data_IF_133925424819
#
_entry.id   IF_133925424819
#
_cell.length_a   1.000
_cell.length_b   1.000
_cell.length_c   1.000
_cell.angle_alpha   90.00
_cell.angle_beta   90.00
_cell.angle_gamma   90.00
#
_symmetry.space_group_name_H-M   'P 1'
#
loop_
_entity.id
_entity.type
_entity.pdbx_description
1 polymer ?
#
# COMPACT_ATOMS: atom_id res chain seq x y z
N UNK A 1 -1.27 -13.12 -23.34
CA UNK A 1 -0.92 -11.96 -22.49
C UNK A 1 -0.61 -12.42 -20.99
N UNK A 2 0.41 -12.16 -20.40
CA UNK A 2 0.55 -12.53 -18.76
C UNK A 2 -0.92 -11.72 -17.99
N UNK A 3 -0.74 -12.67 -16.84
CA UNK A 3 -2.14 -12.20 -16.17
C UNK A 3 -1.74 -11.22 -15.31
N UNK A 4 -2.86 -9.62 -15.66
CA UNK A 4 -2.11 -8.72 -15.19
C UNK A 4 -2.38 -9.18 -13.18
N UNK A 5 -1.34 -7.85 -12.52
CA UNK A 5 -1.19 -7.50 -11.09
C UNK A 5 -2.39 -7.17 -10.30
N UNK A 6 -3.16 -7.93 -9.65
CA UNK A 6 -4.36 -7.47 -8.77
C UNK A 6 -3.89 -6.38 -8.17
N UNK A 7 -4.09 -5.40 -7.94
CA UNK A 7 -3.41 -4.25 -6.96
C UNK A 7 -4.76 -3.50 -5.92
N UNK A 8 -5.08 -4.04 -5.11
CA UNK A 8 -5.68 -3.46 -4.02
C UNK A 8 -5.10 -2.30 -3.07
N UNK A 9 -6.03 -1.28 -3.16
CA UNK A 9 -5.40 -0.19 -2.56
C UNK A 9 -6.52 0.75 -1.84
N UNK A 10 -6.25 1.93 -0.70
CA UNK A 10 -6.65 2.66 -0.21
C UNK A 10 -5.85 3.79 0.34
N UNK A 11 -6.23 4.84 -0.56
CA UNK A 11 -5.20 6.21 -0.04
C UNK A 11 -5.23 6.36 1.22
N UNK A 12 -5.96 6.05 2.32
CA UNK A 12 -5.90 6.25 3.67
C UNK A 12 -4.53 5.52 4.04
N UNK A 13 -4.48 4.62 3.83
CA UNK A 13 -3.33 3.64 3.83
C UNK A 13 -1.46 4.39 2.75
N UNK A 14 -0.70 4.52 3.92
CA UNK A 14 0.74 5.46 3.24
C UNK A 14 1.97 4.66 2.64
N UNK A 15 1.36 3.04 2.29
CA UNK A 15 2.22 2.12 2.29
C UNK A 15 1.41 2.02 0.93
N UNK A 16 0.07 1.78 0.69
CA UNK A 16 -0.99 1.58 -0.31
C UNK A 16 -0.06 2.89 -1.32
N UNK A 17 -0.51 4.26 -0.88
CA UNK A 17 -0.03 5.55 -1.61
C UNK A 17 1.04 5.26 -2.62
N UNK A 18 2.23 4.80 -1.58
CA UNK A 18 3.53 4.99 -2.35
C UNK A 18 3.80 3.81 -3.32
N UNK A 19 3.07 2.55 -2.69
CA UNK A 19 3.26 1.41 -4.05
C UNK A 19 2.04 1.82 -5.01
N UNK A 20 1.17 2.94 -4.75
CA UNK A 20 0.73 3.26 -6.17
C UNK A 20 1.52 3.83 -7.20
N UNK A 21 2.33 5.15 -6.65
CA UNK A 21 3.60 5.72 -7.54
C UNK A 21 4.81 4.42 -8.35
N UNK A 22 4.73 3.23 -7.83
CA UNK A 22 5.55 2.48 -7.99
C UNK A 22 5.12 1.10 -9.39
N UNK A 23 3.90 0.90 -8.82
CA UNK A 23 3.33 -0.54 -9.22
C UNK A 23 3.36 -0.44 -10.98
N UNK A 24 3.15 0.33 -11.83
CA UNK A 24 2.86 0.47 -13.40
C UNK A 24 4.02 -0.10 -13.60
N UNK A 25 5.07 0.83 -13.48
CA UNK A 25 6.43 0.97 -13.72
C UNK A 25 6.93 -0.52 -13.44
N UNK A 26 6.62 -1.09 -12.40
CA UNK A 26 6.79 -2.48 -12.22
C UNK A 26 6.49 -3.42 -12.92
N UNK A 27 4.73 -3.10 -13.49
CA UNK A 27 4.09 -4.11 -14.10
C UNK A 27 4.98 -4.22 -15.41
N UNK A 28 4.65 -2.65 -16.09
CA UNK A 28 5.56 -2.79 -17.18
C UNK A 28 6.60 -3.75 -17.49
N UNK A 29 8.00 -3.87 -16.52
CA UNK A 29 9.26 -4.28 -16.30
C UNK A 29 8.90 -5.84 -16.70
N UNK A 30 7.58 -6.87 -16.20
CA UNK A 30 7.79 -7.63 -16.77
C UNK A 30 6.78 -8.04 -17.91
N UNK A 31 6.06 -6.73 -18.44
CA UNK A 31 5.14 -7.04 -19.44
C UNK A 31 3.48 -7.32 -19.28
N UNK A 32 3.63 -6.83 -18.05
CA UNK A 32 2.15 -6.74 -17.21
C UNK A 32 1.49 -5.76 -17.15
N UNK A 33 0.28 -6.00 -16.95
CA UNK A 33 -0.34 -4.70 -16.79
C UNK A 33 -1.19 -4.77 -15.08
N UNK A 34 -1.65 -3.30 -14.69
CA UNK A 34 -2.24 -3.31 -13.39
C UNK A 34 -3.53 -3.51 -13.66
N UNK A 35 -4.37 -3.95 -12.34
CA UNK A 35 -5.64 -4.03 -12.33
C UNK A 35 -5.86 -3.37 -11.28
N UNK A 36 -6.22 -2.28 -11.43
CA UNK A 36 -6.85 -1.80 -9.75
C UNK A 36 -7.76 -1.59 -9.57
N UNK A 37 -8.06 -2.39 -7.96
CA UNK A 37 -9.04 -2.51 -7.38
C UNK A 37 -8.76 -1.98 -5.76
N UNK A 38 -9.65 -0.30 -5.88
CA UNK A 38 -9.88 0.53 -4.79
C UNK A 38 -11.15 -0.21 -3.49
N UNK A 39 -10.65 -0.49 -2.71
CA UNK A 39 -11.12 -1.03 -1.24
C UNK A 39 -11.07 -0.14 -0.47
N UNK A 40 -11.85 0.21 0.69
CA UNK A 40 -12.25 0.26 2.25
C UNK A 40 -11.30 -0.44 2.77
N UNK A 41 -10.46 0.31 3.33
CA UNK A 41 -9.34 -0.83 4.39
C UNK A 41 -9.46 0.04 5.86
N UNK A 42 -10.65 0.89 5.59
CA UNK A 42 -11.03 1.36 7.15
C UNK A 42 -12.33 0.00 7.70
N UNK A 43 -12.98 -0.71 6.58
CA UNK A 43 -14.09 -1.39 6.83
C UNK A 43 -13.19 -2.50 7.19
N UNK A 44 -12.39 -3.35 6.59
CA UNK A 44 -11.23 -4.11 6.86
C UNK A 44 -10.86 -4.86 8.39
N UNK A 45 -10.39 -3.54 8.43
CA UNK A 45 -10.17 -3.39 9.85
C UNK A 45 -10.92 -3.34 10.96
N UNK A 46 -12.48 -2.51 10.64
CA UNK A 46 -13.59 -3.42 11.43
C UNK A 46 -14.11 -4.39 11.14
N UNK A 47 -14.13 -5.67 10.26
CA UNK A 47 -14.46 -6.93 10.07
C UNK A 47 -13.82 -7.72 10.62
N UNK A 48 -11.91 -7.15 10.61
CA UNK A 48 -11.08 -8.59 10.99
C UNK A 48 -10.56 -8.42 13.03
N UNK A 49 -11.21 -6.91 12.88
CA UNK A 49 -10.70 -6.60 15.01
C UNK A 49 -9.51 -6.10 15.09
N UNK A 50 -8.66 -5.67 13.39
CA UNK A 50 -7.19 -5.21 13.62
C UNK A 50 -7.37 -3.99 14.08
N UNK A 51 -6.13 -3.35 14.85
CA UNK A 51 -6.30 -1.57 15.22
C UNK A 51 -5.09 -1.56 13.54
N UNK A 52 -5.48 0.05 13.38
CA UNK A 52 -4.64 0.71 12.70
C UNK A 52 -3.19 0.56 12.92
N UNK A 53 -2.51 0.42 12.25
CA UNK A 53 -1.30 -0.10 12.33
C UNK A 53 -0.21 1.22 13.20
N UNK A 54 -0.49 2.54 13.51
CA UNK A 54 -0.01 3.53 14.04
C UNK A 54 -0.30 3.27 15.49
N UNK A 55 -1.68 2.33 16.46
CA UNK A 55 -1.66 2.09 17.50
C UNK A 55 -1.31 1.01 17.89
N UNK A 56 -0.88 0.18 17.01
CA UNK A 56 -0.41 -1.49 17.68
C UNK A 56 1.25 -0.67 18.32
N UNK A 57 1.45 -1.46 19.95
CA UNK A 57 2.45 -1.18 20.44
C UNK A 57 3.34 -1.56 20.06
N UNK A 58 4.75 -0.57 20.10
CA UNK A 58 5.67 -1.17 19.40
C UNK A 58 6.04 -1.25 18.11
N UNK A 59 4.87 -1.28 17.76
CA UNK A 59 5.43 -0.81 16.09
C UNK A 59 4.35 0.39 15.55
N UNK A 60 3.58 0.91 16.06
CA UNK A 60 2.77 2.60 15.55
C UNK A 60 4.15 3.50 15.68
N UNK A 61 4.88 3.52 16.23
CA UNK A 61 6.38 4.92 16.55
C UNK A 61 7.09 4.35 15.59
N UNK A 62 7.58 3.39 15.04
CA UNK A 62 8.25 3.12 14.09
C UNK A 62 7.72 3.50 13.19
N UNK A 63 6.52 2.75 12.63
CA UNK A 63 5.98 3.05 11.25
C UNK A 63 5.38 4.20 10.67
N UNK A 64 5.21 5.34 11.68
CA UNK A 64 5.32 6.99 11.51
C UNK A 64 6.47 7.03 10.35
N UNK A 65 7.85 6.53 11.20
CA UNK A 65 9.62 6.94 10.51
C UNK A 65 9.25 6.30 9.56
N UNK A 66 8.83 5.12 9.51
CA UNK A 66 9.12 4.25 8.35
C UNK A 66 8.11 4.41 6.93
N UNK A 67 7.04 4.88 7.21
CA UNK A 67 6.14 6.12 6.25
C UNK A 67 7.27 7.11 5.50
N UNK A 68 7.46 7.69 6.50
CA UNK A 68 8.62 8.80 5.68
C UNK A 68 9.58 8.37 4.82
N UNK A 69 10.52 7.45 6.07
CA UNK A 69 11.63 6.56 4.81
C UNK A 69 11.34 6.20 3.80
N UNK A 70 10.42 5.47 3.87
CA UNK A 70 10.13 4.62 2.22
C UNK A 70 9.22 5.62 1.52
N UNK A 71 8.76 6.80 1.55
CA UNK A 71 8.26 8.07 0.70
C UNK A 71 9.39 8.31 0.09
N UNK A 72 10.98 8.84 1.07
CA UNK A 72 11.95 9.72 0.23
C UNK A 72 12.79 8.22 -0.10
N UNK A 73 12.56 7.04 -0.19
CA UNK A 73 13.83 5.85 -0.69
C UNK A 73 12.51 5.97 -2.00
N UNK A 74 11.18 5.62 -2.25
CA UNK A 74 10.93 5.98 -3.43
C UNK A 74 10.40 7.08 -3.85
N UNK A 75 11.02 8.08 -3.42
CA UNK A 75 10.33 9.74 -4.38
C UNK A 75 10.01 10.28 -4.40
N UNK A 76 8.80 9.63 -3.37
CA UNK A 76 7.30 10.38 -3.33
C UNK A 76 7.16 11.13 -1.87
#
# INVERSE_FOLDING_TARGET
MSEPIEFYFDFSSPYSYIASEVIDGLAEKYGRKVKWRPMLLGVVFQKTGQPLLVNVPLKGEYSLRDFARSARYHGV
#
